data_IF_023244451293
#
_entry.id   IF_023244451293
#
_cell.length_a   1.000
_cell.length_b   1.000
_cell.length_c   1.000
_cell.angle_alpha   90.00
_cell.angle_beta   90.00
_cell.angle_gamma   90.00
#
_symmetry.space_group_name_H-M   'P 1'
#
loop_
_entity.id
_entity.type
_entity.pdbx_description
1 polymer ?
#
# COMPACT_ATOMS: atom_id res chain seq x y z
N UNK A 1 -21.96 2.04 4.60
CA UNK A 1 -21.65 3.26 4.87
C UNK A 1 -21.76 4.02 6.53
N UNK A 2 -23.16 3.18 7.37
CA UNK A 2 -23.64 3.64 8.33
C UNK A 2 -22.83 3.58 9.30
N UNK A 3 -21.79 2.38 9.43
CA UNK A 3 -20.91 2.28 10.09
C UNK A 3 -19.88 3.49 10.37
N UNK A 4 -19.09 3.78 8.67
CA UNK A 4 -18.48 4.64 8.70
C UNK A 4 -18.78 6.02 9.38
N UNK A 5 -20.11 6.52 9.27
CA UNK A 5 -20.41 7.59 9.53
C UNK A 5 -20.46 7.58 10.57
N UNK A 6 -20.94 6.66 11.81
CA UNK A 6 -20.89 6.17 13.13
C UNK A 6 -19.20 6.54 13.55
N UNK A 7 -18.75 6.02 12.87
CA UNK A 7 -17.28 5.47 13.33
C UNK A 7 -16.48 7.41 13.01
N UNK A 8 -17.03 8.07 12.40
CA UNK A 8 -16.49 9.21 12.07
C UNK A 8 -17.09 10.66 12.72
N UNK A 9 -18.38 10.55 13.36
CA UNK A 9 -19.04 11.47 14.42
C UNK A 9 -18.44 12.22 15.00
N UNK A 10 -17.32 11.35 16.26
CA UNK A 10 -16.69 12.00 17.16
C UNK A 10 -15.45 12.59 16.68
N UNK A 11 -14.98 12.78 14.94
CA UNK A 11 -13.98 13.52 14.47
C UNK A 11 -14.14 15.26 14.33
N UNK A 12 -15.58 15.38 14.34
CA UNK A 12 -16.24 16.73 14.14
C UNK A 12 -16.46 17.03 12.30
N UNK A 13 -15.96 18.47 12.31
CA UNK A 13 -16.03 18.81 10.55
C UNK A 13 -14.65 18.21 9.96
N UNK A 14 -15.18 18.31 8.61
CA UNK A 14 -13.61 17.78 7.96
C UNK A 14 -14.31 18.52 6.70
N UNK A 15 -13.16 18.64 5.53
CA UNK A 15 -13.00 19.13 4.46
C UNK A 15 -12.76 18.42 3.08
N UNK A 16 -12.75 17.20 3.53
CA UNK A 16 -12.32 15.88 2.92
C UNK A 16 -12.06 14.55 3.47
N UNK A 17 -12.31 13.75 2.17
CA UNK A 17 -11.82 12.30 2.74
C UNK A 17 -10.71 11.67 1.75
N UNK A 18 -9.91 10.82 2.39
CA UNK A 18 -8.75 10.24 1.87
C UNK A 18 -9.31 8.68 2.19
N UNK A 19 -9.09 7.82 1.24
CA UNK A 19 -9.28 6.46 1.49
C UNK A 19 -8.08 5.53 1.18
N UNK A 20 -7.85 4.89 1.93
CA UNK A 20 -6.58 3.61 1.44
C UNK A 20 -7.25 2.19 1.52
N UNK A 21 -7.11 1.80 0.17
CA UNK A 21 -8.03 0.53 -0.14
C UNK A 21 -7.37 -0.63 -0.11
N UNK A 22 -7.28 -1.38 0.29
CA UNK A 22 -6.71 -3.40 0.28
C UNK A 22 -7.06 -3.77 -1.03
N UNK A 23 -7.06 -3.07 -1.89
CA UNK A 23 -7.27 -3.69 -3.67
C UNK A 23 -6.57 -2.79 -4.75
N UNK A 24 -6.72 -3.59 -5.70
CA UNK A 24 -6.96 -2.59 -7.47
C UNK A 24 -7.98 -1.59 -7.56
N UNK A 25 -7.44 -0.34 -7.83
CA UNK A 25 -8.31 0.81 -8.21
C UNK A 25 -7.66 0.84 -8.65
N UNK A 26 -9.03 1.99 -9.64
CA UNK A 26 -8.48 2.97 -11.19
C UNK A 26 -9.83 4.15 -11.38
N UNK A 27 -9.65 5.11 -11.83
CA UNK A 27 -10.44 6.43 -11.19
C UNK A 27 -11.57 5.99 -10.19
N UNK A 28 -11.38 5.80 -8.81
CA UNK A 28 -12.01 5.88 -7.99
C UNK A 28 -12.94 4.82 -7.74
N UNK A 29 -12.40 3.46 -8.88
CA UNK A 29 -13.62 2.37 -8.79
C UNK A 29 -12.69 1.33 -8.46
N UNK A 30 -13.22 0.60 -7.86
CA UNK A 30 -12.72 -0.67 -6.98
C UNK A 30 -12.58 -1.84 -8.22
N UNK A 31 -11.42 -2.53 -8.34
CA UNK A 31 -11.04 -3.56 -9.67
C UNK A 31 -11.24 -4.93 -8.74
N UNK A 32 -10.35 -5.09 -7.36
CA UNK A 32 -10.12 -6.02 -6.61
C UNK A 32 -10.31 -6.01 -5.50
N UNK A 33 -10.44 -6.71 -4.50
CA UNK A 33 -10.25 -6.58 -3.02
C UNK A 33 -9.94 -7.97 -2.81
N UNK A 34 -8.85 -8.42 -2.15
CA UNK A 34 -8.75 -9.92 -2.57
C UNK A 34 -9.27 -10.43 -0.89
N UNK A 35 -8.71 -9.37 0.08
CA UNK A 35 -9.33 -10.12 1.35
C UNK A 35 -10.44 -9.65 2.15
N UNK A 36 -11.22 -8.53 1.22
CA UNK A 36 -12.80 -8.58 1.26
C UNK A 36 -13.79 -8.98 0.71
N UNK A 37 -13.09 -9.79 -0.02
CA UNK A 37 -14.10 -10.46 -1.05
C UNK A 37 -14.42 -9.89 -2.27
N UNK A 38 -13.65 -9.56 -3.56
CA UNK A 38 -13.54 -9.43 -5.04
C UNK A 38 -14.79 -9.22 -5.36
N UNK A 39 -15.68 -9.95 -5.33
CA UNK A 39 -17.24 -10.31 -6.56
C UNK A 39 -18.06 -8.98 -5.34
N UNK A 40 -18.18 -8.35 -4.10
CA UNK A 40 -18.71 -7.60 -3.69
C UNK A 40 -18.09 -6.27 -3.86
N UNK A 41 -17.12 -5.84 -4.45
CA UNK A 41 -16.48 -4.78 -4.03
C UNK A 41 -16.13 -4.61 -6.14
N UNK A 42 -16.39 -5.12 -6.42
CA UNK A 42 -15.78 -5.43 -8.02
C UNK A 42 -16.73 -4.47 -8.49
N UNK A 43 -16.32 -2.96 -9.56
CA UNK A 43 -17.14 -2.04 -10.10
C UNK A 43 -17.70 -0.93 -9.37
N UNK A 44 -17.81 -1.02 -7.85
CA UNK A 44 -18.48 -0.51 -6.91
C UNK A 44 -17.22 1.10 -7.15
N UNK A 45 -18.02 2.20 -7.69
CA UNK A 45 -17.18 3.61 -7.64
C UNK A 45 -17.69 4.29 -5.86
N UNK A 46 -16.20 3.57 -4.95
CA UNK A 46 -16.56 4.40 -3.44
C UNK A 46 -16.52 5.40 -3.52
N UNK A 47 -15.83 6.20 -4.70
CA UNK A 47 -15.47 7.98 -4.83
C UNK A 47 -17.01 8.29 -4.85
N UNK A 48 -17.56 7.99 -5.70
CA UNK A 48 -19.02 8.14 -6.07
C UNK A 48 -19.60 7.99 -4.69
N UNK A 49 -19.57 7.06 -4.23
CA UNK A 49 -20.81 6.79 -2.77
C UNK A 49 -20.16 7.17 -1.67
N UNK A 50 -19.26 8.20 -1.45
CA UNK A 50 -18.21 8.72 -0.01
C UNK A 50 -19.20 10.09 -0.17
N UNK A 51 -18.67 10.49 -1.54
CA UNK A 51 -18.92 11.92 -2.45
C UNK A 51 -20.60 12.17 -2.15
N UNK A 52 -21.05 11.52 -2.40
CA UNK A 52 -22.99 11.66 -2.09
C UNK A 52 -23.05 11.29 -0.58
N UNK A 53 -22.90 10.42 0.09
CA UNK A 53 -23.08 10.44 1.78
C UNK A 53 -22.65 11.56 2.05
N UNK A 54 -21.45 11.87 2.35
CA UNK A 54 -20.84 13.00 3.49
C UNK A 54 -21.14 14.32 3.07
N UNK A 55 -21.21 14.42 1.30
CA UNK A 55 -21.65 16.19 0.75
C UNK A 55 -19.62 16.18 0.60
N UNK A 56 -18.77 15.69 0.60
CA UNK A 56 -17.25 16.14 0.56
C UNK A 56 -16.89 15.95 -0.54
N UNK A 57 -15.63 15.97 -1.32
CA UNK A 57 -14.70 15.70 -1.78
C UNK A 57 -14.09 14.11 -1.46
N UNK A 58 -13.48 13.15 -2.22
CA UNK A 58 -13.19 11.93 -1.47
C UNK A 58 -12.51 11.61 -2.67
N UNK A 59 -11.49 11.23 -2.03
CA UNK A 59 -10.03 10.19 -2.75
C UNK A 59 -9.73 8.78 -2.37
N UNK A 60 -9.25 8.22 -3.41
CA UNK A 60 -9.68 6.83 -3.34
C UNK A 60 -8.08 6.48 -3.65
N UNK A 61 -6.93 5.93 -3.09
CA UNK A 61 -6.02 4.88 -3.93
C UNK A 61 -5.82 3.59 -2.76
N UNK A 62 -5.15 2.71 -3.35
CA UNK A 62 -4.42 1.88 -3.20
C UNK A 62 -3.56 2.28 -1.44
N UNK A 63 -4.03 1.22 -0.26
CA UNK A 63 -3.35 1.19 1.05
C UNK A 63 -1.88 1.80 0.87
N UNK A 64 -0.94 0.23 0.39
CA UNK A 64 0.39 0.45 0.12
C UNK A 64 0.62 2.34 -0.40
N UNK A 65 -0.03 2.32 -0.93
CA UNK A 65 0.08 3.96 -2.12
C UNK A 65 -0.42 4.99 -1.03
N UNK A 66 -1.14 5.04 -0.32
CA UNK A 66 -1.89 5.99 0.71
C UNK A 66 -0.46 5.76 2.11
N UNK A 67 -0.03 4.52 2.40
CA UNK A 67 0.67 4.30 3.24
C UNK A 67 1.92 5.05 2.65
N UNK A 68 2.62 4.78 1.50
CA UNK A 68 3.57 5.36 1.04
C UNK A 68 3.84 7.02 1.11
N UNK A 69 3.27 7.26 0.57
CA UNK A 69 2.50 9.00 0.57
C UNK A 69 3.00 9.55 1.83
N UNK A 70 2.65 8.78 3.01
CA UNK A 70 2.77 9.43 4.63
C UNK A 70 4.51 9.15 4.89
N UNK A 71 5.30 8.37 4.30
CA UNK A 71 6.39 7.50 4.80
C UNK A 71 7.84 8.03 4.10
N UNK A 72 7.30 8.39 2.69
CA UNK A 72 8.21 8.87 1.67
C UNK A 72 9.04 10.18 1.72
N UNK A 73 10.17 10.53 1.37
CA UNK A 73 11.00 11.64 1.25
C UNK A 73 10.66 12.59 0.22
N UNK A 74 10.53 11.85 -0.84
CA UNK A 74 9.84 12.73 -2.10
C UNK A 74 10.60 12.75 -2.85
N UNK A 75 12.15 12.21 -3.09
CA UNK A 75 13.24 12.88 -3.90
C UNK A 75 13.10 11.44 -4.42
N UNK A 76 13.67 11.16 -5.54
CA UNK A 76 14.41 9.98 -6.42
C UNK A 76 13.10 8.85 -6.57
N UNK A 77 13.46 7.73 -7.00
CA UNK A 77 12.73 6.69 -7.03
C UNK A 77 12.83 5.73 -6.05
N UNK A 78 11.51 5.60 -5.38
CA UNK A 78 11.33 5.50 -3.67
C UNK A 78 9.89 4.88 -4.22
N UNK A 79 10.62 3.03 -3.00
CA UNK A 79 9.41 1.78 -3.53
C UNK A 79 8.85 1.73 -1.77
N UNK A 80 7.70 1.41 -1.19
CA UNK A 80 6.82 1.21 -0.21
C UNK A 80 6.81 -0.33 -0.16
N UNK A 81 7.15 -1.16 0.34
CA UNK A 81 6.72 -2.71 0.50
C UNK A 81 6.22 -2.88 1.72
N UNK A 82 4.89 -3.55 2.05
CA UNK A 82 4.46 -3.79 3.13
C UNK A 82 4.00 -4.78 2.95
N UNK A 83 4.54 -5.95 4.31
CA UNK A 83 4.36 -7.35 4.37
C UNK A 83 3.29 -7.89 5.90
N UNK A 84 2.23 -7.84 5.19
CA UNK A 84 1.18 -8.84 6.01
C UNK A 84 0.46 -9.66 5.54
N UNK A 85 -0.73 -10.25 5.49
CA UNK A 85 -1.59 -10.93 4.76
C UNK A 85 -1.03 -11.77 3.92
N UNK A 86 -1.03 -10.35 2.53
CA UNK A 86 0.14 -10.44 1.29
C UNK A 86 1.36 -9.50 0.99
N UNK A 87 1.72 -8.91 0.04
CA UNK A 87 2.34 -8.12 -0.24
C UNK A 87 1.99 -6.96 -1.08
N UNK A 88 1.87 -5.68 -0.30
CA UNK A 88 1.92 -4.37 -0.82
C UNK A 88 2.56 -4.05 -1.08
N UNK A 89 2.51 -3.32 -2.73
CA UNK A 89 3.25 -2.29 -3.28
C UNK A 89 3.34 -0.67 -3.47
N UNK A 90 3.97 -0.36 -3.24
CA UNK A 90 4.01 0.99 -4.00
C UNK A 90 5.46 1.97 -4.80
N UNK A 91 5.35 2.38 -5.76
CA UNK A 91 6.69 2.95 -6.25
C UNK A 91 5.90 4.12 -6.42
N UNK A 92 6.86 5.00 -6.01
CA UNK A 92 6.90 6.53 -6.57
C UNK A 92 8.01 7.21 -7.19
N UNK A 93 8.13 8.51 -7.91
CA UNK A 93 9.27 9.09 -8.58
C UNK A 93 8.66 10.87 -7.92
N UNK A 94 9.83 11.32 -6.96
CA UNK A 94 9.81 12.25 -6.51
C UNK A 94 8.60 12.78 -5.71
N UNK A 95 8.09 12.11 -5.30
CA UNK A 95 6.76 12.26 -4.01
C UNK A 95 5.74 11.91 -4.94
N UNK A 96 5.62 11.39 -6.23
CA UNK A 96 4.41 11.10 -6.87
C UNK A 96 4.17 9.62 -7.20
N UNK A 97 3.44 9.33 -6.91
CA UNK A 97 2.74 7.63 -7.28
C UNK A 97 3.21 7.30 -8.56
N UNK A 98 3.99 6.22 -9.28
CA UNK A 98 3.73 5.51 -10.17
C UNK A 98 2.36 4.95 -10.27
N UNK A 99 1.91 4.78 -11.80
CA UNK A 99 0.50 3.48 -11.83
C UNK A 99 0.16 2.48 -10.85
N UNK A 100 -0.68 2.41 -10.06
CA UNK A 100 -0.87 1.24 -9.88
C UNK A 100 0.10 -0.15 -9.70
N UNK A 101 0.82 -0.93 -8.99
CA UNK A 101 1.46 -2.38 -9.77
C UNK A 101 0.86 -2.96 -8.54
N UNK A 102 0.44 -4.14 -9.33
CA UNK A 102 -0.23 -5.17 -8.44
C UNK A 102 1.46 -6.16 -8.10
N UNK A 103 2.28 -5.90 -7.68
CA UNK A 103 3.15 -6.57 -7.58
C UNK A 103 3.47 -8.05 -6.92
N UNK A 104 2.71 -7.81 -5.71
CA UNK A 104 2.41 -9.26 -4.69
C UNK A 104 1.36 -10.32 -5.33
N UNK A 105 0.36 -9.74 -6.42
CA UNK A 105 -0.20 -10.76 -7.50
C UNK A 105 0.75 -11.96 -8.71
N UNK A 106 1.94 -11.25 -8.75
CA UNK A 106 2.86 -11.16 -9.68
C UNK A 106 3.24 -12.48 -9.84
N UNK A 107 4.04 -13.70 -10.47
CA UNK A 107 4.41 -14.64 -10.23
C UNK A 107 6.28 -15.05 -9.65
N UNK A 108 6.38 -15.71 -8.17
CA UNK A 108 7.25 -15.54 -7.78
C UNK A 108 8.05 -17.06 -7.44
N UNK A 109 8.64 -16.97 -8.64
CA UNK A 109 9.79 -18.14 -8.95
C UNK A 109 8.43 -19.26 -8.94
N UNK A 110 8.88 -20.31 -8.19
CA UNK A 110 7.75 -21.77 -8.49
C UNK A 110 6.61 -21.44 -7.39
N UNK A 111 6.48 -20.23 -6.85
CA UNK A 111 5.37 -20.02 -6.17
C UNK A 111 4.37 -19.02 -6.98
N UNK A 112 2.73 -19.61 -6.73
CA UNK A 112 1.79 -18.78 -7.96
C UNK A 112 2.07 -17.41 -8.22
N UNK A 113 2.67 -17.20 -6.75
CA UNK A 113 2.55 -14.86 -6.26
C UNK A 113 3.47 -14.96 -5.30
N UNK A 114 4.04 -13.40 -5.44
CA UNK A 114 4.56 -12.99 -4.24
C UNK A 114 3.46 -13.16 -3.15
N UNK A 115 2.32 -13.14 -3.30
CA UNK A 115 1.91 -13.10 -1.89
C UNK A 115 1.93 -14.45 -1.05
N UNK A 116 2.03 -15.13 -1.83
CA UNK A 116 2.60 -16.42 -1.69
C UNK A 116 3.94 -17.37 -1.18
N UNK A 117 4.97 -16.26 -1.56
CA UNK A 117 6.24 -16.13 -1.77
C UNK A 117 6.33 -15.65 -0.22
N UNK A 118 6.20 -14.58 0.14
CA UNK A 118 6.19 -13.63 0.98
C UNK A 118 5.19 -13.20 2.19
N UNK A 119 3.91 -13.53 2.13
CA UNK A 119 2.80 -12.99 2.69
C UNK A 119 3.11 -14.29 3.83
N UNK A 120 2.19 -13.69 4.94
CA UNK A 120 1.77 -14.35 6.35
C UNK A 120 1.30 -15.30 5.83
N UNK A 121 0.79 -16.91 5.39
CA UNK A 121 0.51 -18.01 5.13
C UNK A 121 2.34 -18.82 4.42
N UNK A 122 2.89 -17.79 4.13
CA UNK A 122 3.90 -18.23 3.69
C UNK A 122 5.04 -17.96 4.74
N UNK A 123 5.00 -17.01 6.01
CA UNK A 123 5.62 -17.16 7.23
C UNK A 123 5.30 -18.43 7.95
N UNK A 124 4.28 -19.00 7.95
CA UNK A 124 3.68 -19.68 8.93
C UNK A 124 4.18 -21.37 8.77
N UNK A 125 4.35 -21.26 7.21
CA UNK A 125 4.24 -22.82 6.53
C UNK A 125 6.15 -23.06 6.43
N UNK A 126 6.95 -21.82 6.00
CA UNK A 126 8.37 -21.89 5.77
C UNK A 126 9.32 -21.76 7.19
N UNK A 127 8.41 -21.13 8.37
CA UNK A 127 9.28 -20.79 9.23
C UNK A 127 10.11 -18.99 9.02
N UNK A 128 9.96 -18.46 9.82
CA UNK A 128 10.59 -17.13 10.13
C UNK A 128 11.88 -16.91 9.50
N UNK A 129 12.96 -17.94 9.74
CA UNK A 129 13.87 -17.97 9.34
C UNK A 129 14.44 -17.85 7.87
N UNK A 130 13.23 -18.99 7.01
CA UNK A 130 13.67 -19.10 5.36
C UNK A 130 12.89 -17.80 4.81
N UNK A 131 11.45 -17.27 5.42
CA UNK A 131 11.12 -16.47 5.15
C UNK A 131 11.51 -15.05 5.56
N UNK A 132 12.24 -14.88 5.93
CA UNK A 132 12.69 -13.27 6.08
C UNK A 132 14.03 -13.42 5.45
N UNK A 133 14.51 -14.56 4.93
CA UNK A 133 15.59 -14.68 3.00
C UNK A 133 14.90 -14.44 1.87
N UNK A 134 13.08 -14.97 1.68
CA UNK A 134 12.38 -14.73 0.93
C UNK A 134 11.92 -13.16 0.84
N UNK A 135 12.42 -12.63 1.30
CA UNK A 135 11.98 -10.86 1.79
C UNK A 135 12.90 -10.26 1.26
N UNK A 136 14.39 -10.33 1.50
CA UNK A 136 15.22 -9.97 1.47
C UNK A 136 15.68 -10.45 -0.17
N UNK A 137 15.63 -11.86 -0.12
CA UNK A 137 15.56 -12.32 -2.09
C UNK A 137 14.40 -11.50 -3.00
N UNK A 138 13.51 -11.00 -2.15
CA UNK A 138 12.04 -9.90 -3.13
C UNK A 138 13.44 -8.34 -3.01
N UNK A 139 13.60 -8.62 -2.01
CA UNK A 139 14.13 -6.86 -2.33
C UNK A 139 15.14 -6.90 -3.21
N UNK A 140 15.88 -7.97 -3.19
CA UNK A 140 16.76 -7.71 -4.25
C UNK A 140 16.51 -7.49 -5.93
N UNK A 141 15.30 -8.74 -6.41
CA UNK A 141 14.51 -8.74 -7.57
C UNK A 141 14.01 -7.16 -7.53
N UNK A 142 13.21 -6.59 -6.49
CA UNK A 142 13.13 -5.23 -6.41
C UNK A 142 13.78 -4.30 -6.92
N UNK A 143 14.74 -4.23 -6.36
CA UNK A 143 16.19 -3.09 -7.06
C UNK A 143 16.62 -3.79 -8.32
N UNK A 144 16.85 -4.43 -8.70
CA UNK A 144 16.94 -4.72 -10.30
C UNK A 144 16.15 -4.48 -11.12
N UNK A 145 14.81 -4.51 -10.48
CA UNK A 145 13.72 -4.21 -11.76
C UNK A 145 13.30 -2.58 -11.92
N UNK A 146 13.58 -1.75 -10.52
CA UNK A 146 13.33 -0.67 -10.47
C UNK A 146 14.17 0.43 -10.28
N UNK A 147 15.62 -0.15 -9.57
CA UNK A 147 16.33 0.76 -9.50
C UNK A 147 16.41 2.02 -7.94
N UNK A 148 15.37 1.47 -7.20
CA UNK A 148 15.20 2.55 -6.22
C UNK A 148 16.18 3.04 -5.43
N UNK A 149 16.04 4.02 -5.11
CA UNK A 149 16.90 5.24 -3.86
C UNK A 149 16.72 4.52 -2.69
N UNK A 150 15.48 4.47 -2.57
CA UNK A 150 15.08 4.22 -1.13
C UNK A 150 13.54 2.90 -1.09
N UNK A 151 13.74 2.06 -0.49
CA UNK A 151 13.09 1.16 -0.10
C UNK A 151 12.31 1.06 1.40
N UNK A 152 11.20 1.27 1.54
CA UNK A 152 10.26 1.41 2.97
C UNK A 152 9.75 0.30 3.23
N UNK A 153 10.66 -0.29 3.38
CA UNK A 153 9.73 -1.65 4.50
C UNK A 153 9.00 -1.51 5.54
N UNK A 154 7.10 -1.89 5.46
CA UNK A 154 6.28 -1.77 6.55
C UNK A 154 4.85 -2.54 6.48
N UNK A 155 4.29 -2.47 7.09
CA UNK A 155 3.19 -3.73 7.71
C UNK A 155 3.62 -4.63 8.55
N UNK A 156 2.57 -5.25 9.17
CA UNK A 156 2.93 -5.81 10.40
C UNK A 156 3.93 -6.73 10.93
N UNK A 157 4.29 -7.40 9.73
CA UNK A 157 5.31 -8.37 9.66
C UNK A 157 6.54 -7.69 9.51
N UNK A 158 6.90 -6.70 9.46
CA UNK A 158 8.02 -6.15 9.16
C UNK A 158 8.70 -6.24 10.57
N UNK A 159 8.01 -6.15 11.86
CA UNK A 159 8.39 -6.03 12.95
C UNK A 159 9.44 -6.86 13.27
N UNK A 160 9.50 -7.94 12.50
CA UNK A 160 10.22 -9.15 12.21
C UNK A 160 11.64 -8.96 12.03
N UNK A 161 11.70 -7.52 11.51
CA UNK A 161 13.36 -7.04 11.06
C UNK A 161 14.09 -5.91 12.28
N UNK A 162 15.23 -5.76 12.45
CA UNK A 162 15.87 -4.84 12.95
C UNK A 162 16.70 -4.28 11.49
N UNK A 163 17.14 -2.39 11.59
CA UNK A 163 17.89 -1.84 10.86
C UNK A 163 18.88 -2.46 10.63
N UNK A 164 19.61 -3.01 11.25
CA UNK A 164 20.85 -3.50 10.89
C UNK A 164 20.88 -4.88 10.31
N UNK A 165 19.93 -5.24 9.90
CA UNK A 165 19.75 -6.77 9.05
C UNK A 165 19.53 -6.26 7.61
N UNK A 166 18.90 -4.88 7.28
CA UNK A 166 18.50 -4.54 6.30
C UNK A 166 20.08 -3.88 5.41
N UNK A 167 20.03 -4.11 3.76
CA UNK A 167 20.51 -3.40 3.18
C UNK A 167 20.78 -1.89 3.53
N UNK A 168 21.61 -0.72 3.28
CA UNK A 168 21.73 0.38 3.42
C UNK A 168 20.49 1.18 2.83
N UNK A 169 19.82 0.95 1.56
CA UNK A 169 19.05 1.86 0.81
C UNK A 169 17.72 0.96 1.45
N UNK A 170 17.40 0.43 2.51
CA UNK A 170 16.43 -0.09 3.03
C UNK A 170 15.79 0.31 4.03
N UNK A 171 15.05 0.83 4.63
CA UNK A 171 14.53 1.72 5.47
C UNK A 171 13.13 1.13 6.07
N UNK A 172 13.05 0.54 7.58
CA UNK A 172 11.94 -0.04 8.58
C UNK A 172 11.07 1.12 8.82
N UNK A 173 10.07 0.95 8.35
CA UNK A 173 8.72 2.02 7.97
C UNK A 173 8.15 2.06 9.50
N UNK A 174 7.46 3.36 9.96
CA UNK A 174 6.89 3.24 11.42
C UNK A 174 5.43 3.14 10.86
N UNK A 175 4.47 2.27 11.14
CA UNK A 175 3.17 2.15 10.91
C UNK A 175 2.29 3.25 11.10
N UNK A 176 2.15 3.90 11.88
CA UNK A 176 1.49 5.41 12.16
C UNK A 176 1.61 6.33 11.08
N UNK A 177 3.15 6.55 10.91
CA UNK A 177 3.31 7.21 9.88
C UNK A 177 2.86 7.28 8.60
N UNK A 178 1.81 6.20 8.32
CA UNK A 178 0.92 5.98 6.96
C UNK A 178 -0.37 7.22 7.22
N UNK A 179 -0.92 7.39 8.30
CA UNK A 179 -1.77 8.07 8.53
C UNK A 179 -1.95 9.13 7.70
N UNK A 180 -0.34 10.14 8.08
CA UNK A 180 -0.30 11.72 7.16
C UNK A 180 -0.58 11.46 5.59
N UNK A 181 -0.49 10.15 4.99
CA UNK A 181 -0.37 10.34 4.13
C UNK A 181 -1.90 10.70 3.45
N UNK A 182 -2.84 10.46 3.89
CA UNK A 182 -4.14 11.41 3.86
C UNK A 182 -4.17 12.69 2.84
N UNK A 183 -3.48 13.87 3.43
CA UNK A 183 -3.29 14.93 3.36
C UNK A 183 -2.79 14.82 1.73
N UNK A 184 -1.44 14.59 1.96
CA UNK A 184 -0.54 14.10 0.90
C UNK A 184 -1.60 13.60 -0.68
N UNK A 185 -2.04 12.85 -0.41
CA UNK A 185 -3.49 12.84 -1.73
C UNK A 185 -3.89 13.74 -2.39
N UNK A 186 -4.14 14.95 -1.70
CA UNK A 186 -4.81 16.17 -2.37
C UNK A 186 -3.74 16.94 -3.02
N UNK A 187 -2.39 16.95 -3.40
CA UNK A 187 -1.36 16.85 -3.57
C UNK A 187 -1.89 17.11 -5.34
N UNK A 188 -2.02 18.29 -6.27
CA UNK A 188 -2.21 18.40 -7.45
C UNK A 188 -1.64 17.24 -8.47
N UNK A 189 -0.31 17.29 -8.73
CA UNK A 189 0.14 15.87 -9.00
C UNK A 189 0.25 14.43 -9.15
N UNK A 190 -0.12 14.30 -7.30
CA UNK A 190 -0.33 12.92 -7.02
C UNK A 190 -2.11 12.91 -7.49
N UNK A 191 -2.81 13.90 -7.22
CA UNK A 191 -3.91 13.44 -7.74
C UNK A 191 -4.42 13.35 -9.22
N UNK A 192 -3.69 14.35 -10.13
CA UNK A 192 -3.18 13.52 -11.42
C UNK A 192 -3.29 12.04 -11.21
N UNK A 193 -1.96 12.02 -11.45
CA UNK A 193 -1.11 10.28 -11.20
C UNK A 193 -2.07 9.55 -10.74
N UNK A 194 -3.24 9.88 -9.83
CA UNK A 194 -4.20 8.55 -9.25
C UNK A 194 -5.72 8.52 -10.32
N UNK A 195 -5.64 9.01 -11.44
CA UNK A 195 -6.27 9.08 -12.39
C UNK A 195 -6.36 7.75 -13.47
#
# INVERSE_FOLDING_TARGET
MEHIAELIAPLGEFDAISIGFPGAIKHGIILTAPNLGSKNWHGTDLTALMNKRFERPTQLANDATLHGLGIIAGDGIEVVLTLGTGMGFALFRNGVPAPQIELGRHIAGEEPSYDDFIGDAALKRVGEAVWKERVRETIRRIASLVNFDVLYLGGGNSRLFTADEMPEAVQLAVNEAGLTGGSRLWRADVSIALK
#
